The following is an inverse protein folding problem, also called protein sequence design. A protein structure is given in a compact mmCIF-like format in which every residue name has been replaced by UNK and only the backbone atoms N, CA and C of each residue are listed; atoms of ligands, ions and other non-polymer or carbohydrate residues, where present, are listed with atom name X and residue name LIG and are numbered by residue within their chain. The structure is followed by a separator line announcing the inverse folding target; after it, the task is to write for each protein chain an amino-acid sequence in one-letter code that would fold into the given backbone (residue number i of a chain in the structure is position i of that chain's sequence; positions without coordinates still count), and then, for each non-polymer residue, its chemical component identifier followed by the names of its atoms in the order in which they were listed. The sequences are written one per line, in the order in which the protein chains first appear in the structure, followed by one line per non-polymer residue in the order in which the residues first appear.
data_IF_850957776658
#
_entry.id   IF_850957776658
#
_cell.length_a   1.000
_cell.length_b   1.000
_cell.length_c   1.000
_cell.angle_alpha   90.00
_cell.angle_beta   90.00
_cell.angle_gamma   90.00
#
_symmetry.space_group_name_H-M   'P 1'
#
loop_
_entity.id
_entity.type
_entity.pdbx_description
1 polymer ?
#
# COMPACT_ATOMS: atom_id res chain seq x y z
N UNK A 1 -3.09 -29.93 15.36
CA UNK A 1 -2.55 -29.39 13.64
C UNK A 1 -3.92 -29.36 12.67
N UNK A 2 -4.39 -27.95 12.60
CA UNK A 2 -5.63 -28.19 12.32
C UNK A 2 -5.80 -27.91 10.67
N UNK A 3 -6.09 -29.10 9.86
CA UNK A 3 -6.04 -29.15 8.54
C UNK A 3 -7.18 -28.30 7.78
N UNK A 4 -8.08 -27.48 8.32
CA UNK A 4 -9.07 -26.56 7.72
C UNK A 4 -9.01 -25.10 7.23
N UNK A 5 -8.05 -24.70 7.82
CA UNK A 5 -7.15 -23.13 7.80
C UNK A 5 -7.23 -22.42 6.98
N UNK A 6 -6.53 -23.52 5.60
CA UNK A 6 -5.95 -22.93 4.25
C UNK A 6 -6.94 -22.66 3.41
N UNK A 7 -8.14 -23.56 3.61
CA UNK A 7 -8.88 -23.38 2.55
C UNK A 7 -10.16 -22.44 2.86
N UNK A 8 -10.71 -22.34 3.90
CA UNK A 8 -10.88 -21.07 4.38
C UNK A 8 -9.85 -19.80 4.29
N UNK A 9 -8.88 -19.76 4.54
CA UNK A 9 -7.88 -18.79 3.76
C UNK A 9 -7.99 -18.20 2.52
N UNK A 10 -8.11 -19.16 1.65
CA UNK A 10 -7.97 -19.34 0.54
C UNK A 10 -9.12 -18.91 -0.06
N UNK A 11 -10.34 -19.35 0.67
CA UNK A 11 -11.63 -18.79 0.67
C UNK A 11 -11.92 -17.09 0.45
N UNK A 12 -11.29 -16.91 1.56
CA UNK A 12 -11.26 -15.65 1.96
C UNK A 12 -10.57 -14.70 1.27
N UNK A 13 -9.46 -15.07 0.58
CA UNK A 13 -8.26 -14.31 -0.40
C UNK A 13 -9.42 -14.14 -1.53
N UNK A 14 -9.62 -15.39 -2.42
CA UNK A 14 -11.02 -15.15 -2.87
C UNK A 14 -11.51 -14.26 -3.15
N UNK A 15 -12.53 -14.28 -2.54
CA UNK A 15 -13.97 -12.62 -2.11
C UNK A 15 -13.63 -12.03 -1.73
N UNK A 16 -11.54 -11.65 -1.20
CA UNK A 16 -10.84 -10.64 -1.10
C UNK A 16 -10.86 -9.73 -2.21
N UNK A 17 -10.69 -10.68 -3.41
CA UNK A 17 -9.98 -9.81 -4.11
C UNK A 17 -11.12 -9.84 -5.44
N UNK A 18 -11.91 -10.63 -5.57
CA UNK A 18 -13.24 -10.43 -5.81
C UNK A 18 -13.67 -8.65 -5.72
N UNK A 19 -13.76 -8.47 -4.29
CA UNK A 19 -14.22 -7.34 -4.04
C UNK A 19 -13.66 -6.23 -4.37
N UNK A 20 -11.99 -6.32 -4.01
CA UNK A 20 -11.35 -5.12 -4.66
C UNK A 20 -11.03 -5.47 -6.39
N UNK A 21 -11.45 -6.13 -7.16
CA UNK A 21 -11.58 -6.12 -9.07
C UNK A 21 -13.25 -5.75 -8.63
N UNK A 22 -13.91 -5.69 -7.92
CA UNK A 22 -15.28 -4.45 -8.37
C UNK A 22 -15.21 -2.95 -7.86
N UNK A 23 -13.88 -2.99 -6.81
CA UNK A 23 -13.72 -1.52 -6.54
C UNK A 23 -13.47 0.13 -8.26
N UNK A 24 -12.78 -0.62 -9.12
CA UNK A 24 -12.59 0.23 -10.11
C UNK A 24 -14.33 0.55 -10.79
N UNK A 25 -15.09 -0.77 -10.45
CA UNK A 25 -16.13 -0.16 -11.56
C UNK A 25 -17.15 0.75 -10.13
N UNK A 26 -17.03 0.18 -8.67
CA UNK A 26 -17.76 1.33 -7.80
C UNK A 26 -17.56 3.26 -8.23
N UNK A 27 -16.35 3.23 -8.09
CA UNK A 27 -15.77 4.12 -8.80
C UNK A 27 -16.15 5.20 -9.86
N UNK A 28 -16.33 4.15 -11.08
CA UNK A 28 -16.65 4.76 -11.59
C UNK A 28 -18.11 4.97 -12.17
N UNK A 29 -19.31 4.19 -11.13
CA UNK A 29 -20.55 4.98 -11.03
C UNK A 29 -20.39 5.84 -10.25
N UNK A 30 -19.44 6.32 -9.13
CA UNK A 30 -19.77 7.51 -8.09
C UNK A 30 -18.68 8.65 -8.92
N UNK A 31 -18.40 8.79 -9.97
CA UNK A 31 -17.47 9.58 -11.06
C UNK A 31 -17.96 10.84 -10.63
N UNK A 32 -19.08 11.44 -10.00
CA UNK A 32 -19.38 12.49 -9.58
C UNK A 32 -18.83 13.29 -8.36
N UNK A 33 -18.34 12.61 -7.38
CA UNK A 33 -17.74 12.81 -6.04
C UNK A 33 -16.55 12.56 -5.93
N UNK A 34 -16.38 13.98 -5.81
CA UNK A 34 -14.66 13.64 -5.80
C UNK A 34 -14.24 12.85 -4.84
N UNK A 35 -12.83 12.59 -5.53
CA UNK A 35 -11.76 11.19 -4.89
C UNK A 35 -11.63 11.75 -3.67
N UNK A 36 -11.50 12.72 -3.08
CA UNK A 36 -11.28 12.92 -1.89
C UNK A 36 -12.38 13.21 -0.52
N UNK A 37 -13.68 13.23 -0.99
CA UNK A 37 -14.89 12.68 -0.03
C UNK A 37 -14.87 11.35 -0.15
N UNK A 38 -14.91 10.40 -1.53
CA UNK A 38 -14.33 9.18 -1.31
C UNK A 38 -13.29 8.12 0.01
N UNK A 39 -12.00 8.85 -0.21
CA UNK A 39 -10.75 8.47 0.66
C UNK A 39 -11.38 9.30 2.32
N UNK A 40 -12.24 10.47 2.51
CA UNK A 40 -12.24 10.97 3.69
C UNK A 40 -13.27 9.78 4.08
N UNK A 41 -14.13 9.34 3.36
CA UNK A 41 -15.46 8.61 4.40
C UNK A 41 -14.85 7.18 4.38
N UNK A 42 -13.82 6.93 3.62
CA UNK A 42 -12.84 5.43 4.05
C UNK A 42 -12.07 5.60 4.83
N UNK A 43 -11.74 6.33 5.09
CA UNK A 43 -11.39 6.76 6.57
C UNK A 43 -11.81 6.70 7.60
N UNK A 44 -12.96 7.10 7.54
CA UNK A 44 -14.00 7.89 8.75
C UNK A 44 -14.67 6.54 8.75
N UNK A 45 -15.39 5.82 7.97
CA UNK A 45 -16.18 4.13 8.27
C UNK A 45 -15.30 2.94 8.11
N UNK A 46 -13.34 3.29 8.21
CA UNK A 46 -12.14 2.05 8.75
C UNK A 46 -12.13 2.58 10.37
N UNK A 47 -11.95 3.98 10.57
CA UNK A 47 -11.90 4.27 11.79
C UNK A 47 -12.92 3.82 12.78
N UNK A 48 -13.72 3.75 12.41
CA UNK A 48 -15.00 3.13 13.69
C UNK A 48 -15.25 1.65 13.40
N UNK A 49 -14.94 0.68 12.30
CA UNK A 49 -15.15 -0.16 12.38
C UNK A 49 -13.93 -0.99 12.80
N UNK A 50 -12.49 -0.44 13.06
CA UNK A 50 -11.49 -0.43 13.99
C UNK A 50 -11.85 -0.30 15.49
N UNK A 51 -12.22 0.66 15.68
CA UNK A 51 -12.60 0.96 17.39
C UNK A 51 -13.55 -0.29 17.83
N UNK A 52 -14.37 -0.41 16.78
CA UNK A 52 -15.80 -1.57 17.22
C UNK A 52 -15.03 -2.95 17.07
N UNK A 53 -14.03 -3.16 16.15
CA UNK A 53 -13.46 -4.67 16.39
C UNK A 53 -12.06 -4.23 17.73
N UNK A 54 -11.70 -3.55 18.15
CA UNK A 54 -11.13 -3.11 19.40
C UNK A 54 -12.01 -3.64 20.63
N UNK A 55 -12.73 -3.46 20.62
CA UNK A 55 -14.16 -3.22 21.45
C UNK A 55 -14.12 -4.95 21.33
N UNK A 56 -14.55 -5.49 20.51
CA UNK A 56 -15.06 -7.44 20.28
C UNK A 56 -13.71 -7.72 20.82
N UNK A 57 -12.77 -7.27 20.42
CA UNK A 57 -11.26 -8.39 20.71
C UNK A 57 -10.98 -7.99 22.12
N UNK A 58 -11.49 -7.04 23.33
CA UNK A 58 -10.86 -6.66 24.39
C UNK A 58 -9.53 -6.27 24.26
N UNK A 59 -8.65 -6.11 23.15
CA UNK A 59 -7.35 -5.44 22.96
C UNK A 59 -7.46 -3.98 23.29
N UNK A 60 -8.26 -3.39 24.10
CA UNK A 60 -7.84 -1.95 24.70
C UNK A 60 -6.90 -1.39 25.20
N UNK A 61 -6.73 -2.20 26.44
CA UNK A 61 -5.59 -1.88 27.18
C UNK A 61 -4.04 -2.43 26.54
N UNK A 62 -4.25 -3.02 24.72
CA UNK A 62 -2.82 -2.82 24.12
C UNK A 62 -2.61 -1.80 23.34
N UNK A 63 -3.89 -1.22 23.33
CA UNK A 63 -3.98 0.04 22.40
C UNK A 63 -3.59 1.13 23.03
N UNK A 64 -3.99 1.64 24.13
CA UNK A 64 -3.65 2.54 25.36
C UNK A 64 -2.06 2.38 25.51
N UNK A 65 -1.70 1.02 25.58
CA UNK A 65 -0.15 1.17 25.71
C UNK A 65 0.68 1.23 24.50
N UNK A 66 0.15 1.18 23.23
CA UNK A 66 0.97 1.45 21.78
C UNK A 66 0.54 3.24 21.96
N UNK A 67 -0.79 3.46 22.09
CA UNK A 67 -0.41 4.92 21.91
C UNK A 67 0.26 6.05 22.98
N UNK A 68 0.24 5.45 24.05
CA UNK A 68 1.58 6.10 25.15
C UNK A 68 2.68 5.83 24.68
N UNK A 69 3.26 4.53 24.01
CA UNK A 69 4.53 4.30 23.56
C UNK A 69 4.81 5.59 22.23
N UNK A 70 3.30 5.92 21.31
CA UNK A 70 3.40 6.68 20.32
C UNK A 70 4.11 8.22 20.67
N UNK A 71 3.09 8.49 21.78
CA UNK A 71 3.46 9.73 22.27
C UNK A 71 4.49 10.34 22.93
N UNK A 72 5.15 8.80 23.77
CA UNK A 72 6.56 9.52 24.54
C UNK A 72 7.81 9.35 23.22
N UNK A 73 7.57 8.94 21.99
CA UNK A 73 8.40 8.38 21.48
C UNK A 73 8.53 8.94 19.74
N UNK A 74 8.71 10.51 19.43
CA UNK A 74 8.54 11.68 18.27
C UNK A 74 8.48 10.82 17.23
N UNK A 75 10.04 9.72 16.81
CA UNK A 75 10.36 8.98 15.99
C UNK A 75 9.28 8.27 15.36
N UNK A 76 8.52 7.68 15.99
CA UNK A 76 7.74 6.50 16.04
C UNK A 76 6.36 7.49 15.44
N UNK A 77 6.00 8.55 16.17
CA UNK A 77 4.83 9.22 15.92
C UNK A 77 4.86 9.53 14.57
N UNK A 78 6.49 10.20 13.93
CA UNK A 78 6.55 10.90 12.26
C UNK A 78 6.35 10.04 11.72
N UNK A 79 7.35 8.45 11.40
CA UNK A 79 6.82 7.66 10.49
C UNK A 79 5.87 7.02 10.63
N UNK A 80 5.20 6.57 11.91
CA UNK A 80 3.64 6.90 11.19
C UNK A 80 2.44 7.32 10.52
N UNK A 81 2.92 8.86 10.91
CA UNK A 81 2.45 10.06 10.26
C UNK A 81 2.51 9.95 8.63
N UNK A 82 3.91 9.96 8.32
CA UNK A 82 4.34 10.11 7.12
C UNK A 82 4.25 8.65 6.40
N UNK A 83 4.07 7.72 6.75
CA UNK A 83 3.46 6.38 6.35
C UNK A 83 1.90 6.32 5.82
N UNK A 84 1.05 7.10 6.66
CA UNK A 84 -0.41 7.45 6.65
C UNK A 84 -0.65 8.16 5.54
N UNK A 85 0.43 9.55 5.33
CA UNK A 85 0.28 10.73 4.51
C UNK A 85 0.51 9.81 2.76
N UNK A 86 1.85 8.99 2.68
CA UNK A 86 1.96 8.52 1.73
C UNK A 86 0.77 6.93 1.40
N UNK A 87 0.71 6.49 2.15
CA UNK A 87 -1.03 5.53 1.77
C UNK A 87 -2.06 6.28 1.15
N UNK A 88 -2.09 7.59 1.60
CA UNK A 88 -3.33 8.45 1.40
C UNK A 88 -3.12 8.69 0.13
N UNK A 89 -2.07 9.65 -0.04
CA UNK A 89 -1.90 10.24 -1.13
C UNK A 89 -1.21 9.13 -2.39
N UNK A 90 -1.28 7.41 -2.01
CA UNK A 90 -1.15 6.58 -3.28
C UNK A 90 -2.32 6.59 -3.91
N UNK A 91 -3.32 6.11 -2.96
CA UNK A 91 -4.85 5.69 -3.13
C UNK A 91 -5.43 6.99 -3.41
N UNK A 92 -5.24 7.86 -3.50
CA UNK A 92 -5.71 9.47 -4.12
C UNK A 92 -5.54 9.33 -5.13
N UNK A 93 -4.29 9.46 -5.77
CA UNK A 93 -3.62 9.33 -7.15
C UNK A 93 -3.83 8.25 -7.91
N UNK A 94 -4.28 6.77 -7.10
CA UNK A 94 -4.80 5.42 -7.83
C UNK A 94 -6.38 5.66 -8.49
N UNK A 95 -7.43 6.52 -7.30
CA UNK A 95 -8.58 6.76 -7.95
C UNK A 95 -8.93 8.13 -8.45
N UNK A 96 -8.14 8.82 -8.54
CA UNK A 96 -8.22 9.94 -9.63
C UNK A 96 -7.58 9.35 -10.79
N UNK A 97 -6.56 8.30 -10.93
CA UNK A 97 -6.13 7.68 -12.41
C UNK A 97 -7.67 7.18 -13.10
N UNK A 98 -7.89 5.92 -12.05
CA UNK A 98 -9.35 5.47 -12.15
C UNK A 98 -10.37 6.33 -12.71
N UNK A 99 -10.86 7.10 -12.03
CA UNK A 99 -11.94 8.02 -12.16
C UNK A 99 -11.40 8.86 -13.44
N UNK A 100 -10.57 9.51 -13.94
CA UNK A 100 -10.57 9.94 -15.26
C UNK A 100 -9.71 9.15 -16.03
N UNK A 101 -10.18 8.11 -16.20
CA UNK A 101 -9.67 6.94 -17.55
C UNK A 101 -8.32 6.31 -17.68
N UNK A 102 -7.75 6.33 -16.73
CA UNK A 102 -6.19 6.69 -16.80
C UNK A 102 -5.94 4.99 -16.48
N UNK A 103 -6.23 3.94 -16.34
CA UNK A 103 -6.35 3.01 -16.07
C UNK A 103 -5.04 2.06 -16.18
N UNK A 104 -4.66 2.16 -17.12
CA UNK A 104 -3.69 1.59 -18.42
C UNK A 104 -2.48 2.38 -17.23
N UNK A 105 -2.73 3.51 -16.98
CA UNK A 105 -1.06 4.13 -16.52
C UNK A 105 -1.09 3.39 -15.19
N UNK A 106 -2.40 3.85 -14.21
CA UNK A 106 -2.48 3.05 -12.80
C UNK A 106 -2.07 1.65 -12.68
N UNK A 107 -2.65 0.93 -14.05
CA UNK A 107 -1.93 -0.87 -13.90
C UNK A 107 -0.37 -0.43 -13.83
N UNK A 108 0.32 0.08 -14.72
CA UNK A 108 1.64 0.12 -15.33
C UNK A 108 2.78 0.55 -13.69
N UNK A 109 1.80 1.56 -13.12
CA UNK A 109 2.33 1.60 -12.00
C UNK A 109 2.49 0.73 -10.78
N UNK A 110 0.94 -0.20 -10.86
CA UNK A 110 1.32 -1.51 -9.89
C UNK A 110 2.68 -2.28 -10.35
N UNK A 111 2.71 -2.38 -11.55
CA UNK A 111 3.91 -3.10 -12.15
C UNK A 111 5.22 -2.31 -11.85
N UNK A 112 5.43 -1.32 -11.49
CA UNK A 112 6.27 -0.46 -10.98
C UNK A 112 6.83 -0.47 -9.13
N UNK A 113 5.86 -0.87 -8.99
CA UNK A 113 5.83 -0.77 -7.21
C UNK A 113 7.08 -2.15 -6.70
N UNK A 114 7.10 -3.36 -7.40
CA UNK A 114 7.64 -3.98 -6.38
C UNK A 114 8.84 -3.68 -6.65
N UNK A 115 9.47 -2.90 -8.22
CA UNK A 115 11.00 -2.41 -8.31
C UNK A 115 11.21 -1.26 -7.79
N UNK A 116 9.99 -0.80 -7.11
CA UNK A 116 10.66 0.84 -6.63
C UNK A 116 11.06 0.29 -4.73
N UNK A 117 10.23 -0.76 -4.77
CA UNK A 117 10.37 -0.87 -3.57
C UNK A 117 11.22 -1.57 -2.99
N UNK A 118 12.10 -2.56 -3.76
CA UNK A 118 13.09 -3.34 -3.87
C UNK A 118 14.29 -2.22 -3.59
N UNK A 119 14.83 -1.44 -4.48
CA UNK A 119 15.43 -0.49 -4.79
C UNK A 119 15.38 0.37 -3.64
N UNK A 120 14.57 0.81 -2.92
CA UNK A 120 14.54 1.69 -1.43
C UNK A 120 14.67 0.61 -0.65
N UNK A 121 14.55 -0.58 -0.56
CA UNK A 121 15.07 -1.11 0.36
C UNK A 121 17.09 -1.78 0.22
N UNK A 122 17.33 -1.80 -1.13
CA UNK A 122 18.96 -1.41 -1.31
C UNK A 122 19.35 -0.70 -0.79
N UNK A 123 18.70 0.38 -0.99
CA UNK A 123 19.43 1.82 -0.64
C UNK A 123 19.42 2.18 0.53
N UNK A 124 18.07 2.60 0.90
CA UNK A 124 18.36 2.96 2.36
C UNK A 124 18.14 1.58 3.74
N UNK A 125 17.48 0.51 3.25
CA UNK A 125 17.96 -1.05 4.36
C UNK A 125 19.26 -1.52 3.99
N UNK A 126 19.75 -1.03 3.41
CA UNK A 126 21.31 -1.80 2.65
C UNK A 126 20.99 -3.37 2.55
N UNK A 127 20.07 -3.67 1.81
CA UNK A 127 19.45 -5.00 2.00
C UNK A 127 20.55 -5.64 0.31
N UNK A 128 20.99 -6.71 0.87
CA UNK A 128 21.25 -7.45 -0.07
C UNK A 128 20.68 -8.43 -1.23
N UNK A 129 20.56 -8.51 -2.28
CA UNK A 129 20.07 -9.38 -3.06
C UNK A 129 21.05 -10.20 -3.78
N UNK A 130 20.16 -11.56 -3.77
CA UNK A 130 21.22 -12.68 -4.26
C UNK A 130 21.20 -12.61 -5.90
N UNK A 131 22.32 -13.41 -6.17
CA UNK A 131 22.32 -13.26 -7.89
C UNK A 131 21.00 -12.85 -8.51
N UNK A 132 20.20 -14.67 -8.51
CA UNK A 132 19.01 -14.80 -8.69
C UNK A 132 17.96 -13.22 -8.79
N UNK A 133 17.93 -12.99 -7.63
CA UNK A 133 17.09 -12.00 -7.15
C UNK A 133 17.30 -10.57 -7.80
N UNK A 134 18.60 -10.49 -8.20
CA UNK A 134 19.09 -9.12 -9.08
C UNK A 134 18.85 -9.52 -10.81
N UNK A 135 18.59 -10.87 -10.72
CA UNK A 135 18.60 -11.52 -12.28
C UNK A 135 17.10 -11.05 -12.76
N UNK A 136 16.02 -11.52 -11.33
CA UNK A 136 14.98 -11.61 -11.85
C UNK A 136 14.41 -9.82 -11.80
N UNK A 137 14.80 -8.96 -11.17
CA UNK A 137 14.97 -7.60 -10.99
C UNK A 137 15.06 -6.83 -11.88
N UNK A 138 16.70 -7.21 -12.84
CA UNK A 138 17.00 -6.96 -14.29
C UNK A 138 15.60 -6.74 -15.15
N UNK A 139 15.30 -8.80 -15.30
CA UNK A 139 14.09 -9.01 -16.38
C UNK A 139 12.91 -8.24 -16.09
N UNK A 140 12.24 -7.99 -15.04
CA UNK A 140 11.31 -7.11 -14.71
C UNK A 140 11.47 -5.58 -15.01
N UNK A 141 12.33 -4.81 -14.80
CA UNK A 141 13.13 -3.83 -15.15
C UNK A 141 12.84 -3.64 -16.64
N UNK A 142 13.45 -4.84 -17.22
CA UNK A 142 13.28 -4.93 -18.73
C UNK A 142 11.82 -4.64 -19.52
N UNK A 143 11.30 -5.86 -18.34
CA UNK A 143 9.67 -5.61 -19.31
C UNK A 143 8.77 -4.09 -19.25
N UNK A 144 9.24 -3.89 -17.36
CA UNK A 144 8.54 -2.26 -17.53
C UNK A 144 8.85 -1.16 -18.04
N UNK A 145 10.50 -1.39 -18.61
CA UNK A 145 10.47 -0.67 -19.68
C UNK A 145 9.86 -0.74 -20.94
N UNK A 146 10.16 -1.60 -22.07
CA UNK A 146 9.38 -2.60 -22.89
C UNK A 146 8.05 -1.83 -22.54
N UNK A 147 7.62 -1.97 -21.82
CA UNK A 147 5.56 -1.63 -21.59
C UNK A 147 5.54 0.08 -21.38
N UNK A 148 6.65 0.94 -20.65
CA UNK A 148 6.54 2.36 -20.90
C UNK A 148 6.78 2.88 -21.89
N UNK A 149 7.67 2.35 -22.98
CA UNK A 149 8.53 2.38 -24.28
C UNK A 149 7.07 2.85 -25.29
N UNK A 150 6.29 1.36 -25.13
CA UNK A 150 5.44 0.86 -25.80
C UNK A 150 3.99 1.99 -25.74
N UNK A 151 3.99 2.45 -24.23
CA UNK A 151 2.91 3.26 -23.89
C UNK A 151 2.87 4.77 -24.66
N UNK A 152 4.28 5.17 -24.77
CA UNK A 152 4.73 6.48 -25.91
C UNK A 152 4.53 7.47 -24.88
N UNK A 153 4.49 7.89 -23.97
CA UNK A 153 4.16 9.19 -22.99
C UNK A 153 4.63 8.60 -21.34
N UNK A 154 5.70 9.73 -20.96
CA UNK A 154 5.85 9.51 -19.75
C UNK A 154 4.78 9.40 -18.64
N UNK A 155 4.91 7.99 -18.04
CA UNK A 155 3.75 7.69 -17.02
C UNK A 155 3.73 8.51 -15.79
N UNK A 156 3.58 9.24 -15.68
CA UNK A 156 3.32 10.43 -14.20
C UNK A 156 2.87 9.98 -13.46
N UNK A 157 1.53 9.22 -13.44
CA UNK A 157 0.46 8.48 -12.50
C UNK A 157 1.58 7.16 -11.94
N UNK A 158 1.99 6.41 -12.89
CA UNK A 158 2.46 4.99 -12.57
C UNK A 158 3.78 5.68 -11.80
N UNK A 159 4.86 6.45 -12.15
CA UNK A 159 5.95 7.05 -11.41
C UNK A 159 5.40 7.22 -9.64
N UNK A 160 4.61 7.63 -9.89
CA UNK A 160 4.39 8.82 -8.38
C UNK A 160 3.06 7.80 -7.59
N UNK A 161 2.50 6.62 -8.15
CA UNK A 161 2.31 5.86 -7.70
C UNK A 161 3.06 4.82 -7.06
N UNK A 162 4.25 4.30 -7.59
CA UNK A 162 5.54 3.71 -7.61
C UNK A 162 6.45 4.17 -6.38
N UNK A 163 6.79 5.33 -6.13
CA UNK A 163 7.04 6.15 -5.32
C UNK A 163 6.68 6.55 -4.18
N UNK A 164 5.40 6.65 -4.15
CA UNK A 164 4.22 7.04 -2.72
C UNK A 164 4.17 5.31 -1.67
N UNK A 165 3.95 4.70 -2.87
CA UNK A 165 4.04 3.03 -2.20
C UNK A 165 4.98 2.56 -1.83
N UNK A 166 6.57 2.86 -2.30
CA UNK A 166 7.57 2.08 -2.36
C UNK A 166 8.29 3.00 -0.95
N UNK A 167 7.84 4.56 -0.76
CA UNK A 167 8.21 5.23 0.62
C UNK A 167 7.47 4.88 1.58
N UNK A 168 6.01 4.11 1.26
CA UNK A 168 5.51 4.10 2.27
C UNK A 168 5.96 2.18 2.95
N UNK A 169 6.16 1.81 1.81
CA UNK A 169 6.57 0.12 2.23
C UNK A 169 8.47 0.62 3.39
N UNK A 170 9.29 1.55 2.71
CA UNK A 170 10.05 1.76 3.67
C UNK A 170 10.10 2.55 5.33
N UNK A 171 8.98 3.30 4.76
CA UNK A 171 8.83 4.13 6.22
C UNK A 171 7.93 2.69 7.39
N UNK A 172 7.18 1.83 6.74
CA UNK A 172 6.81 0.67 7.39
C UNK A 172 7.77 -0.01 8.17
N UNK A 173 8.77 -0.43 7.40
CA UNK A 173 9.79 -1.73 7.77
C UNK A 173 11.06 -0.85 8.93
N UNK A 174 11.15 0.45 8.58
CA UNK A 174 11.69 1.39 9.85
C UNK A 174 10.88 1.40 10.76
N UNK A 175 9.94 1.21 11.12
CA UNK A 175 9.16 0.96 11.93
C UNK A 175 9.06 0.01 12.42
N UNK A 176 8.89 -1.04 12.03
CA UNK A 176 9.14 -2.54 12.78
C UNK A 176 10.30 -2.58 12.73
N UNK A 177 11.44 -2.03 12.50
CA UNK A 177 12.72 -2.53 13.31
C UNK A 177 12.88 -1.57 14.29
N UNK A 178 12.42 -0.10 14.71
CA UNK A 178 12.28 0.96 16.09
C UNK A 178 11.95 0.37 16.68
N UNK A 179 10.94 -0.96 16.43
CA UNK A 179 9.92 -1.46 17.69
C UNK A 179 11.12 -2.86 18.00
N UNK A 180 11.70 -3.32 17.09
CA UNK A 180 12.87 -4.34 17.71
C UNK A 180 13.68 -3.90 18.63
N UNK A 181 14.31 -3.15 18.44
CA UNK A 181 15.64 -2.29 19.09
C UNK A 181 15.02 -1.98 20.63
N UNK A 182 13.89 -2.00 20.97
CA UNK A 182 13.42 -2.28 22.35
C UNK A 182 12.46 -3.26 22.96
#
# INVERSE_FOLDING_TARGET
MNLNHDKDGVMYAVLSYLMWGLTPIYWKLVHHVAPGEILAQRVFWSFIFMLILLLITKKWRTYITFVKQIVKKPSLFWSLFIASVLISANWGIFMRAVINGKIVEASLGQYINPLTSVLLGVIFLKERLSGAQIFAFILAGIGVLTLSLHYGVVPWISLSLALTFGLYGLAKKRLKLIQQLD
#
